data_IF_333415839020
#
_entry.id   IF_333415839020
#
_cell.length_a   1.000
_cell.length_b   1.000
_cell.length_c   1.000
_cell.angle_alpha   90.00
_cell.angle_beta   90.00
_cell.angle_gamma   90.00
#
_symmetry.space_group_name_H-M   'P 1'
#
loop_
_entity.id
_entity.type
_entity.pdbx_description
1 polymer ?
#
# COMPACT_ATOMS: atom_id res chain seq x y z
N UNK A 1 58.91 0.03 -0.43
CA UNK A 1 57.82 -0.62 -0.30
C UNK A 1 57.87 -0.47 0.96
N UNK A 2 56.08 -0.23 1.10
CA UNK A 2 54.97 -0.07 0.24
C UNK A 2 54.21 1.01 1.23
N UNK A 3 54.01 1.84 0.01
CA UNK A 3 52.80 3.09 0.36
C UNK A 3 51.39 2.71 0.42
N UNK A 4 50.89 2.23 0.79
CA UNK A 4 49.51 2.08 0.46
C UNK A 4 48.48 1.94 1.39
N UNK A 5 49.27 2.86 2.72
CA UNK A 5 47.99 2.33 4.18
C UNK A 5 47.16 3.63 3.99
N UNK A 6 47.57 4.48 3.88
CA UNK A 6 47.24 6.23 3.88
C UNK A 6 46.55 6.91 3.12
N UNK A 7 45.63 5.95 1.71
CA UNK A 7 44.91 7.39 0.99
C UNK A 7 43.29 6.73 0.80
N UNK A 8 42.55 6.24 1.60
CA UNK A 8 41.25 5.81 1.95
C UNK A 8 40.47 6.27 2.78
N UNK A 9 41.20 7.00 3.53
CA UNK A 9 40.63 7.91 4.44
C UNK A 9 39.88 9.15 4.05
N UNK A 10 39.74 9.91 3.01
CA UNK A 10 40.03 11.52 2.58
C UNK A 10 38.89 11.65 1.59
N UNK A 11 37.90 10.56 1.02
CA UNK A 11 36.94 10.13 0.09
C UNK A 11 35.85 9.85 0.54
N UNK A 12 35.19 10.21 2.04
CA UNK A 12 34.31 10.25 2.74
C UNK A 12 33.34 11.17 2.50
N UNK A 13 33.60 12.68 2.37
CA UNK A 13 32.92 13.90 2.80
C UNK A 13 33.15 14.77 1.00
N UNK A 14 32.17 14.87 0.27
CA UNK A 14 31.68 15.65 -0.56
C UNK A 14 30.63 15.57 -2.01
N UNK A 15 29.88 15.28 -1.74
CA UNK A 15 28.30 15.75 -2.96
C UNK A 15 27.35 15.43 -2.37
N UNK A 16 27.05 16.22 -1.76
CA UNK A 16 25.59 17.30 -1.43
C UNK A 16 25.61 18.33 -2.15
N UNK A 17 24.28 18.49 -2.51
CA UNK A 17 24.18 19.95 -3.39
C UNK A 17 24.13 20.04 -4.63
N UNK A 18 23.59 19.70 -6.19
CA UNK A 18 23.50 20.29 -7.08
C UNK A 18 22.56 20.82 -7.42
N UNK A 19 22.65 22.08 -7.04
CA UNK A 19 21.26 22.78 -7.17
C UNK A 19 22.22 24.40 -8.06
N UNK A 20 22.16 24.90 -9.28
CA UNK A 20 22.44 25.88 -9.69
C UNK A 20 21.35 26.21 -10.92
N UNK A 21 20.56 26.87 -10.70
CA UNK A 21 20.02 27.87 -11.82
C UNK A 21 20.98 29.39 -11.76
N UNK A 22 21.14 29.98 -12.70
CA UNK A 22 21.69 31.24 -13.23
C UNK A 22 22.82 31.60 -12.83
N UNK A 23 23.53 32.50 -13.81
CA UNK A 23 24.05 33.28 -14.24
C UNK A 23 24.27 33.94 -15.45
N UNK A 24 23.34 34.74 -15.90
CA UNK A 24 23.78 35.70 -16.79
C UNK A 24 25.12 36.65 -16.52
N UNK A 25 25.73 37.48 -17.58
CA UNK A 25 26.54 38.61 -17.53
C UNK A 25 27.67 38.72 -18.22
N UNK A 26 26.94 39.54 -19.31
CA UNK A 26 27.82 40.15 -20.00
C UNK A 26 29.86 40.70 -19.45
N UNK A 27 30.38 40.90 -20.60
CA UNK A 27 30.73 41.94 -21.14
C UNK A 27 31.90 41.86 -22.19
N UNK A 28 32.48 42.39 -23.27
CA UNK A 28 33.91 42.89 -24.16
C UNK A 28 33.51 42.88 -25.20
N UNK A 29 33.38 44.79 -25.45
CA UNK A 29 33.47 44.84 -26.87
C UNK A 29 34.39 44.99 -27.94
N UNK A 30 34.26 44.91 -29.33
CA UNK A 30 35.17 45.88 -30.10
C UNK A 30 35.37 45.00 -31.18
N UNK A 31 34.86 45.41 -32.63
CA UNK A 31 35.60 45.55 -33.98
C UNK A 31 34.94 46.09 -34.97
N UNK A 32 35.30 46.83 -35.96
CA UNK A 32 34.31 47.28 -37.03
C UNK A 32 34.33 46.84 -38.11
N UNK A 33 34.08 47.11 -38.81
CA UNK A 33 33.50 47.78 -40.52
C UNK A 33 32.07 48.01 -41.20
N UNK A 34 32.19 49.31 -41.35
CA UNK A 34 30.99 49.40 -42.41
C UNK A 34 31.14 49.08 -43.61
N UNK A 35 29.78 49.17 -44.48
CA UNK A 35 29.49 49.16 -45.74
C UNK A 35 27.63 49.36 -46.21
N UNK A 36 27.63 50.06 -46.74
CA UNK A 36 26.79 50.78 -47.49
C UNK A 36 25.04 49.98 -47.53
N UNK A 37 24.69 50.59 -47.98
CA UNK A 37 22.54 50.69 -48.50
C UNK A 37 22.47 49.00 -48.84
N UNK A 38 21.15 49.40 -48.03
CA UNK A 38 19.53 49.60 -48.63
C UNK A 38 18.61 49.45 -47.98
N UNK A 39 17.36 50.46 -48.45
CA UNK A 39 16.47 51.01 -47.75
C UNK A 39 14.96 49.65 -48.23
N UNK A 40 14.46 49.35 -46.65
CA UNK A 40 13.01 48.83 -46.47
C UNK A 40 12.58 49.62 -45.60
N UNK A 41 11.14 49.82 -45.19
CA UNK A 41 10.42 50.85 -44.75
C UNK A 41 9.71 49.60 -44.00
N UNK A 42 10.05 48.59 -43.53
CA UNK A 42 8.88 47.68 -42.43
C UNK A 42 8.01 47.92 -41.67
N UNK A 43 6.45 47.76 -41.62
CA UNK A 43 5.58 47.92 -40.79
C UNK A 43 5.82 47.60 -39.64
N UNK A 44 5.05 48.24 -38.46
CA UNK A 44 5.52 47.93 -36.74
C UNK A 44 4.19 47.00 -36.73
N UNK A 45 5.35 45.46 -36.49
CA UNK A 45 4.65 44.46 -36.16
C UNK A 45 3.78 44.37 -34.74
N UNK A 46 2.57 43.82 -34.81
CA UNK A 46 1.64 43.40 -33.32
C UNK A 46 2.32 42.86 -32.41
N UNK A 47 2.51 43.36 -30.92
CA UNK A 47 2.81 43.00 -30.56
C UNK A 47 1.66 41.61 -29.35
N UNK A 48 1.78 40.93 -30.06
CA UNK A 48 1.29 39.91 -28.87
C UNK A 48 2.21 39.28 -27.64
N UNK A 49 1.33 40.33 -26.98
CA UNK A 49 1.47 39.29 -25.61
C UNK A 49 1.44 37.54 -25.27
N UNK A 50 2.21 37.15 -25.23
CA UNK A 50 2.21 35.49 -24.85
C UNK A 50 2.59 35.29 -23.55
N UNK A 51 1.56 35.46 -23.03
CA UNK A 51 1.80 34.61 -21.34
C UNK A 51 1.98 33.43 -21.29
N UNK A 52 3.03 33.26 -20.03
CA UNK A 52 3.36 31.89 -19.86
C UNK A 52 2.28 30.58 -20.29
N UNK A 53 2.74 29.49 -20.76
CA UNK A 53 1.52 28.63 -21.26
C UNK A 53 1.49 27.87 -19.74
N UNK A 54 -0.12 28.24 -19.83
CA UNK A 54 -0.73 27.30 -18.51
C UNK A 54 -0.19 25.89 -18.07
N UNK A 55 0.45 25.40 -16.99
CA UNK A 55 1.03 24.25 -16.99
C UNK A 55 -0.52 23.26 -16.62
N UNK A 56 -1.29 22.87 -18.12
CA UNK A 56 -1.88 21.72 -18.52
C UNK A 56 -1.73 20.71 -17.92
N UNK A 57 -2.60 20.46 -16.90
CA UNK A 57 -2.63 18.92 -16.08
C UNK A 57 -2.78 17.63 -17.44
N UNK A 58 -1.44 17.67 -17.57
CA UNK A 58 -1.27 16.62 -18.12
C UNK A 58 -1.68 15.16 -17.46
N UNK A 59 -3.12 15.30 -18.05
CA UNK A 59 -3.74 13.79 -18.16
C UNK A 59 -2.83 12.49 -17.60
N UNK A 60 -2.55 12.13 -16.41
CA UNK A 60 -2.01 10.69 -16.53
C UNK A 60 -2.56 9.41 -17.02
N UNK A 61 -2.29 9.62 -18.30
CA UNK A 61 -2.41 8.07 -19.42
C UNK A 61 -1.54 7.12 -18.87
N UNK A 62 -1.99 6.10 -18.27
CA UNK A 62 -1.47 4.60 -17.42
C UNK A 62 -0.20 4.32 -18.31
N UNK A 63 0.98 5.23 -18.34
CA UNK A 63 2.27 4.24 -18.93
C UNK A 63 2.33 2.46 -19.16
N UNK A 64 1.82 2.55 -20.03
CA UNK A 64 1.88 0.99 -20.38
C UNK A 64 2.63 -0.48 -19.58
N UNK A 65 3.65 -0.17 -18.84
CA UNK A 65 4.05 -1.13 -17.87
C UNK A 65 3.60 -1.26 -16.80
N UNK A 66 2.49 -0.40 -15.88
CA UNK A 66 1.72 -0.47 -14.76
C UNK A 66 0.58 -1.51 -14.88
N UNK A 67 -0.07 -0.98 -16.55
CA UNK A 67 -1.05 -1.64 -16.70
C UNK A 67 -0.82 -3.53 -16.58
N UNK A 68 0.31 -3.77 -17.17
CA UNK A 68 0.45 -5.33 -17.16
C UNK A 68 0.78 -6.16 -16.10
N UNK A 69 2.03 -5.31 -15.08
CA UNK A 69 1.93 -5.83 -13.91
C UNK A 69 0.89 -5.84 -12.63
N UNK A 70 0.19 -5.09 -13.00
CA UNK A 70 -1.06 -5.38 -12.37
C UNK A 70 -2.24 -6.46 -12.99
N UNK A 71 -2.45 -6.85 -13.96
CA UNK A 71 -3.16 -7.58 -14.28
C UNK A 71 -2.33 -8.98 -14.28
N UNK A 72 -1.17 -9.17 -14.36
CA UNK A 72 0.01 -10.33 -13.81
C UNK A 72 -0.68 -10.63 -12.61
N UNK A 73 -0.58 -9.68 -11.65
CA UNK A 73 -0.53 -9.03 -9.83
C UNK A 73 -2.10 -9.86 -9.58
N UNK A 74 -3.40 -9.29 -10.56
CA UNK A 74 -4.43 -10.26 -10.53
C UNK A 74 -4.87 -11.34 -11.08
N UNK A 75 -4.27 -12.01 -12.17
CA UNK A 75 -4.00 -13.57 -12.42
C UNK A 75 -3.68 -14.10 -11.41
N UNK A 76 -2.65 -13.87 -11.13
CA UNK A 76 -1.57 -14.82 -9.58
C UNK A 76 -2.16 -14.60 -8.40
N UNK A 77 -3.14 -13.54 -7.98
CA UNK A 77 -4.09 -13.71 -7.03
C UNK A 77 -5.33 -14.31 -6.97
N UNK A 78 -5.80 -14.53 -8.67
CA UNK A 78 -6.79 -15.00 -8.56
C UNK A 78 -6.49 -16.52 -8.66
N UNK A 79 -5.41 -17.05 -9.06
CA UNK A 79 -5.04 -18.44 -9.02
C UNK A 79 -4.74 -19.35 -7.69
N UNK A 80 -4.09 -18.07 -6.92
CA UNK A 80 -3.98 -18.62 -5.64
C UNK A 80 -5.47 -18.38 -4.66
N UNK A 81 -6.22 -17.67 -4.82
CA UNK A 81 -7.55 -17.68 -4.43
C UNK A 81 -8.74 -19.03 -4.75
N UNK A 82 -8.13 -19.30 -6.07
CA UNK A 82 -8.79 -20.55 -6.36
C UNK A 82 -8.36 -21.71 -6.11
N UNK A 83 -7.04 -21.62 -5.82
CA UNK A 83 -6.62 -22.79 -4.94
C UNK A 83 -7.02 -22.90 -3.66
N UNK A 84 -6.82 -21.89 -2.84
CA UNK A 84 -7.84 -22.12 -1.35
C UNK A 84 -9.23 -22.63 -1.33
N UNK A 85 -10.31 -22.08 -2.60
CA UNK A 85 -11.06 -22.88 -2.73
C UNK A 85 -11.45 -24.07 -3.47
N UNK A 86 -10.88 -24.72 -4.02
CA UNK A 86 -10.46 -25.60 -4.40
C UNK A 86 -10.37 -26.95 -3.28
N UNK A 87 -8.96 -26.64 -2.33
CA UNK A 87 -8.82 -26.85 -1.28
C UNK A 87 -10.59 -26.93 -0.35
N UNK A 88 -10.75 -26.22 -0.10
CA UNK A 88 -11.91 -25.90 0.55
C UNK A 88 -13.16 -26.79 0.34
N UNK A 89 -13.49 -27.03 -0.88
CA UNK A 89 -14.15 -27.81 -1.79
C UNK A 89 -13.84 -29.40 -1.65
N UNK A 90 -12.78 -29.71 -1.87
CA UNK A 90 -12.08 -31.22 -1.71
C UNK A 90 -12.19 -31.30 -0.28
N UNK A 91 -12.17 -30.63 0.37
CA UNK A 91 -12.06 -30.80 1.92
C UNK A 91 -13.77 -31.74 2.27
N UNK A 92 -14.25 -30.46 2.00
CA UNK A 92 -16.02 -30.44 2.31
C UNK A 92 -16.77 -31.96 1.30
N UNK A 93 -16.20 -31.85 0.07
CA UNK A 93 -16.69 -33.46 -0.97
C UNK A 93 -15.99 -34.68 -0.33
N UNK A 94 -14.82 -35.08 0.54
CA UNK A 94 -14.32 -35.96 1.21
C UNK A 94 -14.83 -36.36 2.62
N UNK A 95 -15.29 -35.36 3.05
CA UNK A 95 -15.15 -35.54 4.69
C UNK A 95 -17.03 -35.34 4.31
N UNK A 96 -17.54 -34.69 3.77
CA UNK A 96 -18.90 -34.40 4.55
C UNK A 96 -18.99 -33.31 5.13
N UNK A 97 -17.97 -32.67 5.78
CA UNK A 97 -18.26 -31.89 6.75
C UNK A 97 -17.98 -30.14 6.05
N UNK A 98 -18.93 -29.37 6.58
CA UNK A 98 -19.27 -28.18 6.05
C UNK A 98 -18.05 -27.05 7.31
N UNK A 99 -17.32 -27.77 8.26
CA UNK A 99 -16.57 -26.97 9.17
C UNK A 99 -15.50 -25.29 8.98
N UNK A 100 -15.36 -26.10 7.21
CA UNK A 100 -14.02 -24.75 6.67
C UNK A 100 -14.64 -24.12 5.85
N UNK A 101 -16.24 -23.61 5.61
CA UNK A 101 -16.45 -23.16 4.65
C UNK A 101 -16.45 -21.45 5.84
N UNK A 102 -16.18 -21.28 6.71
CA UNK A 102 -16.00 -19.70 7.24
C UNK A 102 -14.90 -19.27 6.94
N UNK A 103 -13.70 -19.94 5.99
CA UNK A 103 -12.35 -19.66 5.85
C UNK A 103 -13.05 -19.34 4.42
N UNK A 104 -13.90 -19.48 3.64
CA UNK A 104 -14.38 -18.97 2.39
C UNK A 104 -15.06 -17.66 2.25
N UNK A 105 -15.63 -17.63 3.57
CA UNK A 105 -16.43 -16.27 4.06
C UNK A 105 -15.20 -15.38 4.73
N UNK A 106 -14.34 -15.61 5.51
CA UNK A 106 -12.96 -14.92 5.57
C UNK A 106 -12.54 -14.27 4.70
N UNK A 107 -12.01 -15.36 3.50
CA UNK A 107 -11.23 -15.09 2.22
C UNK A 107 -12.11 -13.76 1.53
N UNK A 108 -13.46 -14.12 1.49
CA UNK A 108 -14.32 -12.95 0.97
C UNK A 108 -13.91 -11.76 1.41
N UNK A 109 -14.10 -11.55 3.03
CA UNK A 109 -13.77 -10.24 3.45
C UNK A 109 -12.62 -9.66 3.20
N UNK A 110 -11.65 -10.36 2.73
CA UNK A 110 -10.46 -10.85 3.06
C UNK A 110 -9.83 -9.38 0.92
N UNK A 111 -11.12 -9.93 0.68
CA UNK A 111 -11.10 -9.63 -0.62
C UNK A 111 -11.32 -7.97 -1.16
N UNK A 112 -12.46 -7.57 0.01
CA UNK A 112 -12.66 -6.05 0.77
C UNK A 112 -12.34 -5.26 0.52
N UNK A 113 -10.97 -4.95 1.27
CA UNK A 113 -10.35 -3.76 1.06
C UNK A 113 -9.30 -3.81 0.13
N UNK A 114 -8.68 -4.83 -0.71
CA UNK A 114 -8.42 -4.91 -2.05
C UNK A 114 -9.27 -4.27 -3.44
N UNK A 115 -10.45 -4.85 -3.21
CA UNK A 115 -11.05 -4.32 -4.60
C UNK A 115 -11.44 -2.60 -4.12
N UNK A 116 -11.52 -1.76 -2.89
CA UNK A 116 -11.87 -0.84 -2.34
C UNK A 116 -10.24 -0.02 -3.10
N UNK A 117 -9.45 -0.34 -2.31
CA UNK A 117 -8.02 0.43 -2.71
C UNK A 117 -7.96 0.41 -4.51
N UNK A 118 -8.06 -0.56 -5.22
CA UNK A 118 -8.04 -0.97 -6.65
C UNK A 118 -9.19 -0.14 -6.88
N UNK A 119 -10.33 0.40 -6.88
CA UNK A 119 -11.11 1.04 -7.29
C UNK A 119 -11.11 2.50 -7.24
N UNK A 120 -10.34 2.86 -5.32
CA UNK A 120 -10.07 4.10 -5.47
C UNK A 120 -8.62 4.68 -6.33
N UNK A 121 -7.92 3.77 -6.58
CA UNK A 121 -6.41 4.05 -7.42
C UNK A 121 -6.89 4.13 -9.05
N UNK A 122 -8.72 3.82 -9.57
CA UNK A 122 -8.85 3.70 -10.70
C UNK A 122 -9.70 5.08 -11.01
N UNK A 123 -10.20 5.85 -10.08
CA UNK A 123 -10.88 6.97 -9.52
C UNK A 123 -10.22 7.54 -9.94
N UNK A 124 -10.74 8.94 -11.20
CA UNK A 124 -9.82 9.87 -11.71
C UNK A 124 -10.89 11.16 -11.05
N UNK A 125 -10.09 12.71 -10.87
CA UNK A 125 -10.43 13.63 -11.20
C UNK A 125 -10.89 14.27 -10.19
N UNK A 126 -12.33 14.89 -9.57
CA UNK A 126 -13.41 15.05 -8.33
C UNK A 126 -13.97 14.14 -7.87
N UNK A 127 -14.24 13.03 -8.80
CA UNK A 127 -14.74 11.92 -8.11
C UNK A 127 -13.82 11.29 -7.03
N UNK A 128 -12.45 11.16 -7.29
CA UNK A 128 -11.65 10.49 -6.40
C UNK A 128 -11.52 11.19 -5.39
N UNK A 129 -11.92 12.48 -5.30
CA UNK A 129 -11.54 13.34 -4.13
C UNK A 129 -12.95 12.98 -3.04
N UNK A 130 -13.65 12.84 -3.87
CA UNK A 130 -15.26 12.85 -3.11
C UNK A 130 -15.49 11.03 -2.16
N UNK A 131 -14.58 10.50 -3.53
CA UNK A 131 -14.89 8.76 -2.89
C UNK A 131 -13.67 8.70 -1.71
N UNK A 132 -12.40 9.36 -2.02
CA UNK A 132 -11.63 9.23 -0.65
C UNK A 132 -11.88 8.21 0.23
N UNK A 133 -12.49 9.54 1.30
CA UNK A 133 -12.93 9.89 2.80
C UNK A 133 -13.64 8.88 2.90
N UNK A 134 -15.30 8.34 2.36
CA UNK A 134 -16.02 6.83 2.76
C UNK A 134 -15.84 5.87 1.96
N UNK A 135 -14.34 5.91 1.09
CA UNK A 135 -13.98 4.28 1.05
C UNK A 135 -12.67 4.24 1.50
N UNK A 136 -11.91 5.04 2.08
CA UNK A 136 -10.37 4.80 2.75
C UNK A 136 -11.55 4.54 4.17
N UNK A 137 -12.54 4.81 5.09
CA UNK A 137 -12.92 4.59 5.99
C UNK A 137 -13.93 3.19 5.84
N UNK A 138 -14.14 2.52 4.87
CA UNK A 138 -14.59 1.34 4.70
C UNK A 138 -13.51 0.64 4.56
N UNK A 139 -12.70 1.13 3.34
CA UNK A 139 -11.01 0.66 3.56
C UNK A 139 -10.71 0.09 5.29
N UNK A 140 -10.53 1.06 5.86
CA UNK A 140 -9.87 0.86 7.22
C UNK A 140 -10.75 -0.32 8.20
N UNK A 141 -11.98 -0.09 8.10
CA UNK A 141 -12.86 -0.64 8.81
C UNK A 141 -12.88 -2.01 8.02
N UNK A 142 -12.78 -2.83 7.28
CA UNK A 142 -12.36 -4.21 6.35
C UNK A 142 -11.08 -4.34 6.77
N UNK A 143 -10.12 -3.77 6.41
CA UNK A 143 -8.65 -3.91 6.39
C UNK A 143 -8.17 -4.75 7.68
N UNK A 144 -8.56 -5.00 8.65
CA UNK A 144 -8.35 -6.14 9.47
C UNK A 144 -8.45 -7.15 9.39
N UNK A 145 -9.85 -8.13 8.63
CA UNK A 145 -10.38 -9.48 8.24
C UNK A 145 -8.95 -9.90 7.23
N UNK A 146 -8.09 -8.96 6.53
CA UNK A 146 -7.12 -9.76 5.88
C UNK A 146 -6.16 -10.24 6.27
N UNK A 147 -5.45 -9.68 6.98
CA UNK A 147 -4.51 -10.25 7.62
C UNK A 147 -5.00 -11.16 9.20
N UNK A 148 -6.23 -10.77 9.65
CA UNK A 148 -6.98 -12.03 10.24
C UNK A 148 -7.07 -13.22 10.12
N UNK A 149 -6.66 -13.92 8.89
CA UNK A 149 -6.63 -14.95 8.56
C UNK A 149 -5.24 -15.83 9.06
N UNK A 150 -4.53 -15.72 9.27
CA UNK A 150 -3.24 -16.00 9.94
C UNK A 150 -4.24 -16.25 11.10
N UNK A 151 -4.73 -15.53 11.94
CA UNK A 151 -5.28 -16.24 13.10
C UNK A 151 -5.85 -17.50 13.04
N UNK A 152 -6.73 -17.91 12.25
CA UNK A 152 -7.43 -19.09 11.95
C UNK A 152 -6.88 -20.30 11.71
N UNK A 153 -5.56 -20.11 11.86
CA UNK A 153 -4.24 -21.36 12.26
C UNK A 153 -4.79 -21.74 14.08
N UNK A 154 -5.33 -20.87 14.35
CA UNK A 154 -5.28 -21.29 15.95
C UNK A 154 -6.67 -22.57 15.57
N UNK A 155 -7.64 -22.76 14.26
CA UNK A 155 -8.46 -24.08 14.43
C UNK A 155 -7.84 -25.59 13.59
N UNK A 156 -6.19 -25.27 13.79
CA UNK A 156 -5.77 -26.62 13.25
C UNK A 156 -5.59 -27.43 14.76
N UNK A 157 -6.40 -28.60 14.43
CA UNK A 157 -6.46 -29.57 15.48
C UNK A 157 -6.26 -30.56 14.51
N UNK A 158 -5.31 -31.78 15.26
CA UNK A 158 -5.89 -33.18 15.01
C UNK A 158 -6.90 -33.65 15.20
N UNK A 159 -7.65 -34.34 14.07
CA UNK A 159 -8.95 -35.09 13.77
C UNK A 159 -8.62 -36.33 12.67
N UNK A 160 -9.57 -37.10 13.08
CA UNK A 160 -9.88 -38.22 12.69
C UNK A 160 -10.27 -38.46 10.85
N UNK A 161 -11.20 -36.90 10.51
CA UNK A 161 -11.88 -36.57 9.52
C UNK A 161 -11.21 -36.65 7.78
N UNK A 162 -9.86 -35.79 8.61
CA UNK A 162 -8.79 -35.86 7.60
C UNK A 162 -7.13 -35.73 8.26
N UNK A 163 -6.14 -35.85 7.01
CA UNK A 163 -5.26 -35.31 7.13
C UNK A 163 -4.80 -34.28 7.90
N UNK A 164 -4.01 -34.08 8.93
CA UNK A 164 -3.68 -32.36 9.22
C UNK A 164 -2.92 -31.65 8.72
N UNK A 165 -2.16 -32.63 7.53
CA UNK A 165 -1.53 -31.95 6.77
C UNK A 165 -2.34 -31.21 5.59
N UNK A 166 -3.05 -31.23 5.06
CA UNK A 166 -4.31 -31.28 4.80
C UNK A 166 -4.48 -29.71 5.16
N UNK A 167 -5.33 -29.93 6.41
CA UNK A 167 -5.41 -29.04 6.85
C UNK A 167 -4.40 -27.75 6.96
N UNK A 168 -3.59 -27.99 7.52
CA UNK A 168 -2.17 -27.34 7.36
C UNK A 168 -2.52 -26.31 6.24
N UNK A 169 -1.70 -27.28 5.01
CA UNK A 169 -2.23 -26.49 3.84
C UNK A 169 -3.08 -25.75 3.38
N UNK A 170 -4.25 -25.90 3.67
CA UNK A 170 -5.71 -25.48 3.24
C UNK A 170 -5.82 -24.18 3.89
N UNK A 171 -5.51 -23.81 5.40
CA UNK A 171 -5.43 -22.39 5.92
C UNK A 171 -4.48 -21.63 6.01
N UNK A 172 -2.90 -22.48 5.77
CA UNK A 172 -2.47 -21.45 5.13
C UNK A 172 -2.02 -21.11 3.51
N UNK A 173 -2.86 -22.16 3.46
CA UNK A 173 -2.95 -20.92 1.60
C UNK A 173 -4.07 -20.14 1.47
N UNK A 174 -5.29 -19.80 2.84
CA UNK A 174 -5.85 -18.71 3.00
C UNK A 174 -4.97 -17.95 3.83
N UNK A 175 -4.53 -17.96 4.68
CA UNK A 175 -3.71 -16.97 5.28
C UNK A 175 -3.02 -16.11 3.95
N UNK A 176 -2.13 -16.99 3.55
CA UNK A 176 -1.19 -16.65 2.28
C UNK A 176 -1.93 -15.36 1.89
N UNK A 177 -3.24 -16.25 0.91
CA UNK A 177 -4.17 -14.98 0.08
C UNK A 177 -4.16 -13.51 0.90
N UNK A 178 -4.81 -13.72 2.44
CA UNK A 178 -5.24 -12.56 3.63
C UNK A 178 -3.80 -11.74 3.49
N UNK A 179 -2.66 -12.16 3.85
CA UNK A 179 -1.64 -11.44 3.86
C UNK A 179 -0.92 -10.63 2.60
N UNK A 180 -1.37 -11.37 1.38
CA UNK A 180 -0.60 -10.63 0.36
C UNK A 180 -1.76 -9.46 -0.34
N UNK A 181 -3.11 -9.76 0.15
CA UNK A 181 -4.45 -8.96 -0.41
C UNK A 181 -3.97 -7.60 0.35
N UNK A 182 -3.68 -7.39 1.80
CA UNK A 182 -3.71 -7.20 2.54
C UNK A 182 -2.13 -5.70 2.30
N UNK A 183 -1.48 -6.99 2.13
CA UNK A 183 -0.03 -6.12 1.38
C UNK A 183 -0.49 -5.31 0.33
N UNK A 184 -0.86 -6.02 -0.84
CA UNK A 184 -1.64 -5.43 -2.33
C UNK A 184 -2.69 -3.91 -1.64
N UNK A 185 -3.03 -3.87 -0.52
CA UNK A 185 -4.35 -3.14 -0.45
C UNK A 185 -3.60 -1.41 -0.02
N UNK A 186 -2.72 -2.36 1.12
CA UNK A 186 -1.91 -1.01 1.52
C UNK A 186 -0.91 -0.33 0.85
N UNK A 187 -0.29 -0.88 -0.09
CA UNK A 187 0.77 -0.35 -1.26
C UNK A 187 -0.21 0.29 -2.10
N UNK A 188 -1.68 0.40 -2.52
CA UNK A 188 -2.12 0.76 -3.52
C UNK A 188 -2.51 2.14 -2.13
N UNK A 189 -3.03 2.30 -1.15
CA UNK A 189 -3.58 3.42 -0.13
C UNK A 189 -1.93 4.03 0.52
N UNK A 190 -0.82 3.57 0.45
CA UNK A 190 0.25 4.12 0.57
C UNK A 190 0.66 5.16 -0.07
N UNK A 191 0.71 4.71 -1.51
CA UNK A 191 1.02 5.14 -2.38
C UNK A 191 0.26 6.49 -2.71
N UNK A 192 -1.22 6.53 -2.61
CA UNK A 192 -2.27 7.95 -2.46
C UNK A 192 -1.82 8.38 -1.29
N UNK A 193 -1.43 8.36 -0.19
CA UNK A 193 -0.54 9.00 0.89
C UNK A 193 0.21 9.91 0.47
N UNK A 194 1.74 8.94 0.14
CA UNK A 194 2.61 9.45 -0.22
C UNK A 194 3.00 10.64 -1.36
N UNK A 195 1.57 10.13 -2.75
CA UNK A 195 1.82 11.72 -3.32
C UNK A 195 1.60 12.51 -2.97
N UNK A 196 0.06 13.01 -2.27
CA UNK A 196 -0.43 14.16 -1.24
C UNK A 196 0.67 14.39 -0.10
N UNK A 197 0.85 13.85 0.83
CA UNK A 197 1.74 14.30 1.84
C UNK A 197 3.08 13.70 1.95
N UNK A 198 3.70 12.99 0.81
CA UNK A 198 5.34 12.32 0.98
C UNK A 198 5.55 11.03 1.56
N UNK A 199 6.71 10.60 1.32
CA UNK A 199 7.28 9.75 1.80
C UNK A 199 6.79 9.61 3.25
N UNK A 200 7.29 10.19 4.22
CA UNK A 200 7.34 9.86 5.46
C UNK A 200 5.91 9.36 6.14
N UNK A 201 5.04 10.11 5.56
CA UNK A 201 3.86 10.27 5.41
C UNK A 201 2.91 8.79 5.53
N UNK A 202 3.36 8.65 4.25
CA UNK A 202 3.08 7.36 3.45
C UNK A 202 3.16 6.02 4.52
N UNK A 203 4.67 5.88 5.23
CA UNK A 203 5.20 5.19 6.21
C UNK A 203 4.78 4.96 7.66
N UNK A 204 4.10 6.23 7.81
CA UNK A 204 3.45 6.94 9.13
C UNK A 204 2.09 5.96 8.53
N UNK A 205 1.54 6.41 7.96
CA UNK A 205 0.36 5.84 7.61
C UNK A 205 -0.08 5.02 7.15
N UNK A 206 1.47 3.46 6.68
CA UNK A 206 1.23 2.33 6.59
C UNK A 206 1.27 1.57 7.94
N UNK A 207 2.09 2.04 8.99
CA UNK A 207 2.38 1.50 10.32
C UNK A 207 1.12 2.11 11.04
N UNK A 208 0.80 2.77 11.53
CA UNK A 208 -0.45 2.97 11.86
C UNK A 208 -2.26 2.02 11.17
N UNK A 209 -1.65 2.39 10.07
CA UNK A 209 -2.95 1.11 9.47
C UNK A 209 -2.74 -0.41 9.83
N UNK A 210 -1.01 -1.11 10.37
CA UNK A 210 -0.97 -2.19 10.46
C UNK A 210 -1.12 -2.20 11.75
N UNK A 211 -1.29 -1.18 12.98
CA UNK A 211 -1.18 -1.91 14.13
C UNK A 211 -2.76 -1.47 14.05
N UNK A 212 -3.59 -0.67 13.77
CA UNK A 212 -5.06 -0.98 14.28
C UNK A 212 -5.54 -2.20 13.08
N UNK A 213 -4.94 -2.51 12.34
CA UNK A 213 -4.74 -3.77 11.92
C UNK A 213 -5.18 -4.82 12.92
N UNK A 214 -3.62 -5.35 13.85
CA UNK A 214 -3.42 -5.93 14.89
C UNK A 214 -4.18 -5.87 15.74
N UNK A 215 -4.57 -4.44 16.25
CA UNK A 215 -5.63 -4.36 17.09
C UNK A 215 -7.00 -4.85 17.13
N UNK A 216 -7.51 -4.88 15.05
CA UNK A 216 -8.65 -5.58 14.93
C UNK A 216 -8.51 -6.56 14.96
N UNK A 217 -7.43 -7.51 14.82
CA UNK A 217 -7.38 -8.64 14.78
C UNK A 217 -7.51 -9.72 16.52
N UNK A 218 -7.07 -8.67 17.20
CA UNK A 218 -7.42 -8.99 18.61
C UNK A 218 -8.69 -8.85 18.84
N UNK A 219 -9.84 -7.61 18.35
CA UNK A 219 -11.01 -7.91 18.62
C UNK A 219 -11.88 -8.79 18.02
N UNK A 220 -11.31 -9.14 17.17
CA UNK A 220 -12.22 -10.43 16.35
C UNK A 220 -11.80 -11.45 17.03
N UNK A 221 -10.78 -11.80 17.46
CA UNK A 221 -10.28 -13.21 17.88
C UNK A 221 -10.80 -13.62 19.11
N UNK A 222 -10.44 -12.36 19.78
CA UNK A 222 -11.29 -12.45 21.60
C UNK A 222 -12.20 -11.88 22.25
N UNK A 223 -12.40 -11.12 21.16
CA UNK A 223 -14.37 -10.62 21.56
C UNK A 223 -14.99 -10.57 20.78
N UNK A 224 -14.52 -11.73 19.12
CA UNK A 224 -15.68 -12.06 18.50
C UNK A 224 -16.38 -10.93 17.33
N UNK A 225 -15.54 -9.99 17.51
CA UNK A 225 -16.21 -8.46 16.97
C UNK A 225 -15.94 -9.23 15.32
N UNK A 226 -16.88 -8.37 14.48
CA UNK A 226 -16.59 -8.35 13.01
C UNK A 226 -17.28 -7.25 12.39
N UNK A 227 -16.42 -6.88 11.23
CA UNK A 227 -16.68 -5.34 10.98
C UNK A 227 -18.13 -4.91 10.78
N UNK A 228 -18.96 -5.73 10.97
CA UNK A 228 -20.81 -5.41 10.72
C UNK A 228 -21.30 -5.18 12.28
N UNK A 229 -20.41 -5.32 13.21
CA UNK A 229 -20.83 -5.19 14.31
C UNK A 229 -20.48 -3.87 14.35
N UNK A 230 -20.00 -2.80 14.03
CA UNK A 230 -19.60 -1.77 14.34
C UNK A 230 -21.47 -0.87 13.52
N UNK A 231 -22.23 -1.83 12.50
CA UNK A 231 -23.42 -1.03 12.77
C UNK A 231 -24.43 -1.96 13.63
N UNK A 232 -24.31 -3.33 13.87
CA UNK A 232 -24.88 -3.89 14.82
C UNK A 232 -25.24 -3.61 16.41
N UNK A 233 -24.09 -3.66 16.79
CA UNK A 233 -23.86 -2.93 17.92
C UNK A 233 -22.46 -2.07 18.26
N UNK A 234 -23.03 -0.82 17.99
CA UNK A 234 -21.72 0.64 18.06
C UNK A 234 -21.68 0.53 19.63
N UNK A 235 -22.09 1.02 20.10
CA UNK A 235 -22.10 1.02 21.60
C UNK A 235 -21.23 0.01 22.36
N UNK A 236 -21.76 -1.11 22.20
CA UNK A 236 -20.76 -1.81 23.15
C UNK A 236 -19.45 -2.37 22.12
N UNK A 237 -19.49 -2.14 21.34
CA UNK A 237 -17.82 -1.89 20.39
C UNK A 237 -16.93 -0.93 20.99
N UNK A 238 -17.72 0.09 21.08
CA UNK A 238 -17.28 1.63 20.96
C UNK A 238 -16.67 1.82 22.96
N UNK A 239 -17.31 1.50 23.63
CA UNK A 239 -16.85 0.85 25.00
C UNK A 239 -16.03 0.38 25.39
N UNK A 240 -15.67 -1.34 24.46
CA UNK A 240 -14.79 -2.36 24.83
C UNK A 240 -13.63 -1.35 23.92
N UNK A 241 -13.37 -0.86 23.44
CA UNK A 241 -12.12 -0.09 22.59
C UNK A 241 -11.66 1.01 23.25
N UNK A 242 -12.47 2.08 24.08
CA UNK A 242 -11.86 3.32 24.57
C UNK A 242 -11.77 2.61 26.15
N UNK A 243 -12.87 1.67 27.21
CA UNK A 243 -12.23 0.97 28.26
C UNK A 243 -10.60 0.68 27.92
N UNK A 244 -10.47 -0.16 26.84
CA UNK A 244 -9.15 -0.30 26.57
C UNK A 244 -7.85 -0.03 26.38
N UNK A 245 -7.96 1.74 25.80
CA UNK A 245 -7.64 2.45 25.24
C UNK A 245 -7.43 3.31 26.73
N UNK A 246 -8.10 3.54 28.04
CA UNK A 246 -7.82 4.50 28.97
C UNK A 246 -7.62 3.41 30.01
N UNK A 247 -7.66 2.31 30.08
CA UNK A 247 -6.84 1.31 31.44
C UNK A 247 -6.16 0.16 30.39
N UNK A 248 -4.92 0.33 29.68
CA UNK A 248 -4.03 0.30 29.16
C UNK A 248 -3.13 -1.31 29.76
N UNK A 249 -3.03 -0.94 30.88
CA UNK A 249 -2.10 -1.75 32.18
C UNK A 249 -3.49 -3.00 32.40
N UNK A 250 -4.57 -2.86 32.52
CA UNK A 250 -5.24 -3.55 32.64
C UNK A 250 -5.79 -4.71 31.89
N UNK A 251 -5.43 -4.38 30.41
CA UNK A 251 -5.58 -5.25 28.95
C UNK A 251 -4.35 -5.76 28.31
N UNK A 252 -3.65 -6.20 29.55
CA UNK A 252 -1.63 -6.57 28.76
C UNK A 252 -1.88 -7.37 27.61
N UNK A 253 -2.84 -8.21 27.49
CA UNK A 253 -3.12 -9.21 26.00
C UNK A 253 -3.55 -8.51 24.97
N UNK A 254 -4.43 -7.42 24.84
CA UNK A 254 -4.68 -6.72 24.13
C UNK A 254 -3.39 -6.22 22.95
N UNK A 255 -2.57 -5.57 24.18
CA UNK A 255 -1.38 -4.71 23.62
C UNK A 255 -0.22 -6.14 23.26
N UNK A 256 0.02 -6.74 23.75
CA UNK A 256 0.76 -7.74 23.24
C UNK A 256 0.42 -8.14 22.19
N UNK A 257 -0.82 -8.64 21.97
CA UNK A 257 -1.03 -9.17 20.48
C UNK A 257 -1.39 -8.19 19.09
N UNK A 258 -1.52 -6.98 19.97
CA UNK A 258 -1.11 -5.83 18.78
C UNK A 258 0.06 -5.47 18.16
N UNK A 259 0.72 -5.35 19.39
CA UNK A 259 2.28 -5.15 19.14
C UNK A 259 2.98 -6.66 18.37
N UNK A 260 2.82 -7.52 18.50
CA UNK A 260 3.46 -8.72 17.85
C UNK A 260 3.02 -8.63 16.23
N UNK A 261 1.81 -8.61 16.55
CA UNK A 261 0.92 -8.56 15.02
C UNK A 261 1.39 -7.65 14.38
N UNK A 262 1.55 -6.43 14.95
CA UNK A 262 1.75 -5.34 14.65
C UNK A 262 3.71 -4.92 13.69
N UNK A 263 4.29 -5.77 14.57
CA UNK A 263 5.40 -5.68 13.76
C UNK A 263 5.68 -7.03 13.27
N UNK A 264 5.04 -7.84 12.93
CA UNK A 264 5.08 -9.13 12.28
C UNK A 264 4.41 -8.50 10.96
N UNK A 265 3.35 -7.47 10.83
CA UNK A 265 2.75 -7.42 9.47
C UNK A 265 4.07 -6.01 8.91
N UNK A 266 4.12 -5.68 9.76
CA UNK A 266 5.02 -4.15 9.29
C UNK A 266 6.41 -5.01 8.96
N UNK A 267 6.78 -6.00 9.20
CA UNK A 267 8.22 -6.72 8.55
C UNK A 267 7.96 -7.17 7.28
N UNK A 268 7.34 -8.21 7.37
CA UNK A 268 6.32 -8.50 5.96
C UNK A 268 6.04 -7.33 5.30
N UNK A 269 5.26 -6.49 5.16
CA UNK A 269 5.04 -5.47 4.31
C UNK A 269 6.38 -4.90 3.94
N UNK A 270 7.37 -4.64 5.13
CA UNK A 270 8.48 -3.90 4.09
C UNK A 270 9.87 -5.19 3.27
N UNK A 271 9.47 -6.38 4.26
CA UNK A 271 9.61 -7.54 2.85
C UNK A 271 9.14 -7.00 1.73
N UNK A 272 8.18 -6.97 1.42
CA UNK A 272 7.18 -7.57 0.16
C UNK A 272 7.90 -5.72 -0.28
N UNK A 273 8.19 -4.84 0.03
CA UNK A 273 8.24 -3.69 -0.28
C UNK A 273 9.66 -3.19 -0.89
N UNK A 274 10.96 -4.05 -0.40
CA UNK A 274 12.36 -4.18 -0.46
C UNK A 274 12.12 -5.13 -1.65
N UNK A 275 11.41 -6.49 -1.90
CA UNK A 275 11.68 -7.67 -2.98
C UNK A 275 11.13 -6.88 -4.22
N UNK A 276 10.05 -5.87 -3.92
CA UNK A 276 9.36 -5.42 -5.11
C UNK A 276 9.88 -4.13 -5.99
N UNK A 277 10.95 -3.44 -5.02
CA UNK A 277 11.62 -2.24 -5.24
C UNK A 277 13.22 -3.37 -6.37
N UNK A 278 14.05 -3.74 -5.49
CA UNK A 278 15.05 -4.62 -6.31
C UNK A 278 14.77 -5.33 -7.75
N UNK A 279 13.23 -5.57 -8.22
CA UNK A 279 13.19 -5.63 -9.76
C UNK A 279 12.58 -4.40 -10.63
N UNK A 280 12.66 -3.45 -10.14
CA UNK A 280 12.74 -2.33 -10.67
C UNK A 280 13.83 -1.09 -10.82
N UNK A 281 14.95 -1.46 -10.49
CA UNK A 281 16.44 -0.94 -10.61
C UNK A 281 16.74 -1.99 -12.18
#
# INVERSE_FOLDING_TARGET
>A
MNRHAERNEVESKHLYCGSKYLLSGRDGSAARTPDEHDGHKASPGSLRLQGPPGRTFAGMEPTLPFTRTRITLLFVLAASVGLSLSLIAGRVIVTHQIRFLFLAWNLFLALIPYALSTLLGLARGPLRARLLLPVGAAWLLFFPNAPYLVTDLFHLDERPDAPLWFDLALILSCAWNGLMLAYASLADMQTLVRLRLGPLAGWAFATVALLLSSFGIYLGRYLRYNSWDVLANPLTLFYDILNRLLHPFAYPRTWGVTMVFGAFLLLGYGTVRVLGRAQAE
#
